data_IF_534787872429
#
_entry.id   IF_534787872429
#
_cell.length_a   1.000
_cell.length_b   1.000
_cell.length_c   1.000
_cell.angle_alpha   90.00
_cell.angle_beta   90.00
_cell.angle_gamma   90.00
#
_symmetry.space_group_name_H-M   'P 1'
#
loop_
_entity.id
_entity.type
_entity.pdbx_description
1 polymer ?
#
# COMPACT_ATOMS: atom_id res chain seq x y z
N UNK A 1 16.71 -15.84 0.24
CA UNK A 1 16.99 -14.63 0.25
C UNK A 1 17.07 -13.84 0.96
N UNK A 2 17.56 -12.54 1.19
CA UNK A 2 17.61 -11.57 1.97
C UNK A 2 16.59 -10.30 2.03
N UNK A 3 15.50 -10.87 3.23
CA UNK A 3 14.82 -9.93 3.42
C UNK A 3 14.72 -8.27 3.54
N UNK A 4 16.41 -7.91 3.13
CA UNK A 4 16.87 -6.38 3.12
C UNK A 4 16.63 -6.04 1.58
N UNK A 5 17.57 -7.44 1.01
CA UNK A 5 17.47 -6.62 -0.37
C UNK A 5 15.90 -6.82 -1.26
N UNK A 6 15.22 -7.59 -0.76
CA UNK A 6 13.53 -7.46 -0.99
C UNK A 6 13.06 -6.19 -0.79
N UNK A 7 13.07 -6.09 0.41
CA UNK A 7 12.90 -4.66 1.00
C UNK A 7 13.54 -3.43 0.16
N UNK A 8 14.52 -2.94 0.00
CA UNK A 8 15.53 -1.94 -0.80
C UNK A 8 14.74 -2.06 -1.94
N UNK A 9 14.58 -3.18 -2.77
CA UNK A 9 14.13 -3.33 -4.55
C UNK A 9 12.42 -3.14 -4.09
N UNK A 10 11.68 -3.03 -2.93
CA UNK A 10 10.30 -2.92 -3.02
C UNK A 10 10.25 -1.11 -3.08
N UNK A 11 11.09 -0.64 -2.09
CA UNK A 11 11.47 0.73 -1.89
C UNK A 11 11.47 1.18 -2.83
N UNK A 12 12.59 0.99 -4.00
CA UNK A 12 13.01 1.81 -5.21
C UNK A 12 12.27 1.67 -6.15
N UNK A 13 11.06 0.12 -6.39
CA UNK A 13 10.38 -0.23 -7.51
C UNK A 13 8.69 1.47 -6.78
N UNK A 14 9.06 1.67 -5.68
CA UNK A 14 7.69 2.55 -5.36
C UNK A 14 8.05 4.00 -5.88
N UNK A 15 9.51 4.48 -5.62
CA UNK A 15 10.05 5.37 -5.90
C UNK A 15 10.53 5.66 -7.74
N UNK A 16 10.76 4.71 -7.91
CA UNK A 16 11.07 4.82 -9.93
C UNK A 16 9.59 4.64 -10.54
N UNK A 17 8.64 4.55 -9.49
CA UNK A 17 7.34 4.46 -10.55
C UNK A 17 6.06 5.08 -9.47
N UNK A 18 6.78 6.43 -9.31
CA UNK A 18 6.54 7.88 -8.46
C UNK A 18 5.24 7.26 -7.32
N UNK A 19 5.87 6.38 -6.82
CA UNK A 19 4.09 5.89 -5.74
C UNK A 19 4.96 5.69 -4.05
N UNK A 20 5.78 6.74 -4.20
CA UNK A 20 6.17 6.80 -2.62
C UNK A 20 5.79 8.20 -1.78
N UNK A 21 5.39 8.24 -0.77
CA UNK A 21 5.52 10.01 -0.13
C UNK A 21 6.33 10.04 0.58
N UNK A 22 6.34 10.60 1.41
CA UNK A 22 7.66 11.25 2.39
C UNK A 22 7.58 9.72 3.73
N UNK A 23 9.11 9.54 3.18
CA UNK A 23 9.42 8.13 3.93
C UNK A 23 10.61 7.72 3.64
N UNK A 24 11.48 7.46 4.99
CA UNK A 24 12.85 7.23 4.45
C UNK A 24 13.15 5.73 3.80
N UNK A 25 14.12 5.54 3.68
CA UNK A 25 14.25 4.42 2.96
C UNK A 25 14.78 3.30 4.25
N UNK A 26 15.31 3.91 5.00
CA UNK A 26 15.69 2.79 6.59
C UNK A 26 13.95 2.67 6.97
N UNK A 27 13.22 3.48 7.05
CA UNK A 27 11.93 3.37 7.86
C UNK A 27 11.00 2.36 7.10
N UNK A 28 11.47 2.67 5.34
CA UNK A 28 10.53 1.83 4.40
C UNK A 28 11.05 0.09 4.30
N UNK A 29 12.34 0.21 4.59
CA UNK A 29 12.79 -1.30 5.05
C UNK A 29 12.16 -1.70 6.21
N UNK A 30 12.23 -0.94 7.43
CA UNK A 30 11.63 -1.56 8.23
C UNK A 30 10.35 -1.81 8.67
N UNK A 31 9.23 -1.24 7.89
CA UNK A 31 8.22 -1.68 7.47
C UNK A 31 7.85 -2.74 6.93
N UNK A 32 8.58 -3.06 5.83
CA UNK A 32 8.76 -4.41 4.88
C UNK A 32 8.94 -5.29 5.75
N UNK A 33 10.11 -5.41 7.01
CA UNK A 33 10.66 -6.63 7.67
C UNK A 33 9.49 -6.59 8.76
N UNK A 34 8.52 -5.95 9.00
CA UNK A 34 7.80 -6.33 10.45
C UNK A 34 6.83 -6.90 9.17
N UNK A 35 6.37 -6.25 8.00
CA UNK A 35 5.27 -6.90 7.14
C UNK A 35 5.02 -8.47 7.21
N UNK A 36 6.56 -8.72 6.82
CA UNK A 36 7.09 -10.10 6.33
C UNK A 36 6.66 -11.02 7.29
N UNK A 37 6.49 -10.43 8.62
CA UNK A 37 6.32 -12.28 9.63
C UNK A 37 4.58 -11.73 9.89
N UNK A 38 3.70 -10.94 9.00
CA UNK A 38 2.38 -10.90 9.11
C UNK A 38 1.79 -11.51 7.58
N UNK A 39 2.52 -11.84 6.87
CA UNK A 39 2.40 -12.73 5.58
C UNK A 39 2.34 -14.31 5.66
N UNK A 40 0.90 -14.36 5.00
CA UNK A 40 0.35 -16.21 5.26
C UNK A 40 1.08 -16.96 4.01
N UNK A 41 1.36 -18.06 4.09
CA UNK A 41 2.43 -19.27 3.45
C UNK A 41 1.23 -18.79 2.27
N UNK A 42 2.24 -18.45 1.26
CA UNK A 42 1.67 -18.02 0.08
C UNK A 42 1.20 -17.01 -0.99
N UNK A 43 1.47 -15.71 0.45
CA UNK A 43 1.17 -14.70 -0.02
C UNK A 43 2.08 -13.87 -0.22
N UNK A 44 1.73 -13.31 -1.30
CA UNK A 44 2.56 -12.21 -2.24
C UNK A 44 2.29 -10.95 -2.53
N UNK A 45 3.44 -9.67 -2.76
CA UNK A 45 2.95 -8.39 -2.55
C UNK A 45 2.57 -8.42 -3.87
N UNK A 46 1.77 -8.01 -4.38
CA UNK A 46 1.14 -7.77 -6.03
C UNK A 46 1.69 -6.03 -6.30
N UNK A 47 1.38 -5.11 -5.50
CA UNK A 47 1.51 -3.65 -5.88
C UNK A 47 1.89 -3.30 -4.39
N UNK A 48 3.24 -2.58 -4.26
CA UNK A 48 3.58 -1.64 -2.97
C UNK A 48 3.30 -0.26 -3.29
N UNK A 49 2.75 0.58 -2.50
CA UNK A 49 2.60 1.84 -2.55
C UNK A 49 2.67 2.28 -1.44
N UNK A 50 3.31 3.93 -1.23
CA UNK A 50 3.35 5.04 0.05
C UNK A 50 2.62 6.08 -0.35
N UNK A 51 1.72 6.37 0.86
CA UNK A 51 0.96 7.62 0.82
C UNK A 51 1.76 8.82 0.98
N UNK A 52 1.19 9.82 1.17
CA UNK A 52 1.77 11.09 1.13
C UNK A 52 2.80 11.66 2.37
N UNK A 53 1.35 10.50 3.76
CA UNK A 53 2.06 10.87 4.92
C UNK A 53 3.20 10.23 5.42
N UNK A 54 3.49 9.21 4.43
CA UNK A 54 4.51 7.82 4.47
C UNK A 54 4.32 6.61 5.25
N UNK A 55 2.82 6.38 4.85
CA UNK A 55 2.80 4.62 5.50
C UNK A 55 3.03 4.21 4.07
N UNK A 56 3.05 2.55 4.35
CA UNK A 56 3.67 2.00 3.45
C UNK A 56 2.33 0.64 3.39
N UNK A 57 1.96 0.98 2.04
CA UNK A 57 0.81 -0.29 1.91
C UNK A 57 1.14 -1.16 0.77
N UNK A 58 0.71 -2.27 1.32
CA UNK A 58 0.93 -3.38 0.42
C UNK A 58 -0.17 -4.47 -0.35
N UNK A 59 -0.66 -4.09 -1.25
CA UNK A 59 -1.81 -5.01 -2.01
C UNK A 59 -1.52 -6.58 -1.98
N UNK A 60 -1.88 -7.59 -1.48
CA UNK A 60 -1.57 -9.13 -1.83
C UNK A 60 -3.12 -9.58 -2.67
N UNK A 61 -2.80 -10.53 -2.84
CA UNK A 61 -4.28 -11.65 -3.26
C UNK A 61 -4.61 -11.80 -2.34
N UNK A 62 -5.28 -11.32 -1.17
CA UNK A 62 -5.76 -11.45 -0.08
C UNK A 62 -5.83 -10.39 0.55
N UNK A 63 -5.49 -9.65 0.82
CA UNK A 63 -6.04 -8.09 1.41
C UNK A 63 -5.02 -6.82 0.78
N UNK A 64 -5.68 -5.63 1.12
CA UNK A 64 -4.91 -4.79 1.42
C UNK A 64 -4.10 -4.36 2.70
N UNK A 65 -2.64 -4.33 3.23
CA UNK A 65 -2.29 -3.73 4.53
C UNK A 65 -1.37 -2.81 4.64
N UNK A 66 -1.67 -2.11 5.76
CA UNK A 66 -1.25 -0.74 5.80
C UNK A 66 -0.41 -0.99 7.01
N UNK A 67 1.26 -0.54 6.91
CA UNK A 67 1.97 -0.38 7.91
C UNK A 67 2.45 1.30 8.48
N UNK A 68 2.19 1.65 9.14
CA UNK A 68 2.73 2.62 9.69
C UNK A 68 3.57 2.73 10.71
N UNK A 69 4.84 3.87 10.74
CA UNK A 69 5.99 3.56 11.47
C UNK A 69 5.58 4.69 12.62
N UNK A 70 5.31 4.54 14.03
CA UNK A 70 5.21 5.47 15.04
C UNK A 70 6.05 5.38 15.89
N UNK A 71 6.18 6.44 17.32
CA UNK A 71 7.41 6.64 17.78
C UNK A 71 8.20 4.97 18.54
N UNK A 72 6.96 4.19 19.06
CA UNK A 72 7.43 3.17 19.51
C UNK A 72 6.27 1.90 18.53
N UNK A 73 7.34 1.76 17.92
CA UNK A 73 6.79 -0.25 17.09
C UNK A 73 6.22 0.66 15.59
N UNK A 74 5.43 -0.16 15.61
CA UNK A 74 4.36 -0.31 14.20
C UNK A 74 3.43 -0.64 14.67
N UNK A 75 1.88 0.48 13.65
CA UNK A 75 0.72 0.17 13.38
C UNK A 75 0.39 -0.75 12.25
N UNK A 76 -0.51 -1.94 12.19
CA UNK A 76 -0.99 -2.15 11.45
C UNK A 76 -2.56 -2.18 11.02
N UNK A 77 -2.89 -2.10 9.92
CA UNK A 77 -4.11 -1.98 9.27
C UNK A 77 -4.45 -3.26 8.20
N UNK A 78 -5.52 -3.67 8.31
CA UNK A 78 -5.80 -4.72 6.53
C UNK A 78 -6.81 -4.60 6.24
N UNK A 79 -7.56 -4.41 5.23
CA UNK A 79 -8.52 -4.85 4.67
C UNK A 79 -8.77 -5.95 3.74
N UNK A 80 -9.65 -6.86 3.90
CA UNK A 80 -10.10 -7.52 3.23
C UNK A 80 -10.73 -7.49 1.88
N UNK A 81 -10.14 -8.30 0.72
CA UNK A 81 -10.93 -8.09 -0.76
C UNK A 81 -11.95 -8.10 -0.70
N UNK A 82 -12.96 -8.70 0.20
CA UNK A 82 -14.31 -9.38 0.10
C UNK A 82 -15.39 -7.87 1.45
N UNK A 83 -14.44 -7.05 1.86
CA UNK A 83 -14.66 -6.01 2.47
C UNK A 83 -14.84 -4.90 2.04
N UNK A 84 -13.86 -4.72 0.25
CA UNK A 84 -13.69 -3.67 -0.07
C UNK A 84 -14.65 -3.53 -1.19
N UNK A 85 -16.02 -2.81 -0.95
CA UNK A 85 -16.67 -3.08 -2.23
C UNK A 85 -16.40 -2.21 -3.08
N UNK A 86 -16.12 -0.80 -3.25
CA UNK A 86 -15.47 -0.09 -4.86
C UNK A 86 -14.03 0.90 -4.10
N UNK A 87 -13.33 1.12 -5.26
CA UNK A 87 -11.93 1.67 -5.34
C UNK A 87 -11.88 2.43 -6.50
N UNK A 88 -12.04 4.25 -5.93
CA UNK A 88 -12.07 5.59 -6.74
C UNK A 88 -11.35 6.06 -6.28
N UNK A 89 -11.14 6.93 -7.52
CA UNK A 89 -9.89 8.44 -7.09
C UNK A 89 -10.43 9.45 -7.22
N UNK A 90 -10.03 10.53 -6.88
CA UNK A 90 -10.23 11.64 -7.07
C UNK A 90 -8.83 13.00 -7.40
N UNK A 91 -8.68 13.65 -8.17
CA UNK A 91 -7.72 14.01 -8.49
C UNK A 91 -7.65 15.44 -7.80
N UNK A 92 -6.99 16.81 -6.90
CA UNK A 92 -6.81 17.94 -6.58
C UNK A 92 -5.45 18.36 -6.37
N UNK A 93 -5.41 19.08 -7.85
CA UNK A 93 -3.77 19.76 -7.54
C UNK A 93 -2.72 19.12 -7.56
N UNK A 94 -1.79 18.29 -6.62
CA UNK A 94 -0.46 17.73 -6.74
C UNK A 94 -0.98 16.50 -5.95
N UNK A 95 -1.89 16.48 -5.17
CA UNK A 95 -2.97 15.35 -4.62
C UNK A 95 -3.79 14.27 -5.32
N UNK A 96 -3.48 13.38 -5.04
CA UNK A 96 -4.39 12.19 -5.53
C UNK A 96 -5.24 11.91 -4.49
N UNK A 97 -6.31 11.07 -4.13
CA UNK A 97 -7.31 10.42 -3.31
C UNK A 97 -7.93 8.98 -3.65
N UNK A 98 -6.86 8.23 -3.15
CA UNK A 98 -7.64 7.03 -3.31
C UNK A 98 -8.83 6.46 -2.22
N UNK A 99 -10.18 6.24 -2.77
CA UNK A 99 -11.13 5.94 -1.85
C UNK A 99 -11.58 4.79 -2.29
N UNK A 100 -11.65 4.12 -0.52
CA UNK A 100 -11.81 2.70 -0.53
C UNK A 100 -13.30 2.57 0.45
N UNK A 101 -14.45 2.42 -0.29
CA UNK A 101 -15.49 2.18 0.05
C UNK A 101 -15.65 0.58 0.88
N UNK A 102 -15.75 1.12 1.79
CA UNK A 102 -15.28 -0.80 2.47
C UNK A 102 -16.69 -0.98 3.34
N UNK A 103 -17.20 -2.15 3.85
CA UNK A 103 -18.15 -2.17 4.68
C UNK A 103 -18.17 -1.63 5.76
N UNK A 104 -17.23 -1.26 6.76
CA UNK A 104 -17.11 -0.66 7.70
C UNK A 104 -17.16 0.88 7.41
N UNK A 105 -17.89 1.60 6.10
CA UNK A 105 -17.28 3.13 5.40
C UNK A 105 -16.11 3.32 5.04
N UNK A 106 -15.85 4.45 4.86
CA UNK A 106 -15.00 5.35 3.52
C UNK A 106 -13.65 5.36 4.07
N UNK A 107 -12.75 4.87 3.29
CA UNK A 107 -11.19 4.90 3.96
C UNK A 107 -10.06 5.59 2.78
N UNK A 108 -9.67 6.80 3.39
CA UNK A 108 -9.23 7.68 2.16
C UNK A 108 -7.91 7.47 2.10
N UNK A 109 -7.07 7.65 0.73
CA UNK A 109 -5.38 7.70 1.34
C UNK A 109 -5.06 8.74 0.28
N UNK A 110 -4.12 9.30 0.66
CA UNK A 110 -3.74 10.73 -0.34
C UNK A 110 -2.29 9.95 -0.87
N UNK A 111 -2.44 10.24 -1.86
CA UNK A 111 -1.52 9.72 -2.68
C UNK A 111 -0.86 10.76 -4.10
N UNK A 112 0.24 10.77 -4.83
CA UNK A 112 0.39 11.95 -5.65
C UNK A 112 -0.21 11.80 -6.75
N UNK A 113 -0.99 12.99 -7.28
CA UNK A 113 -1.81 12.86 -8.04
C UNK A 113 -2.23 12.05 -9.16
N UNK A 114 -1.07 12.31 -10.01
CA UNK A 114 -0.82 11.70 -11.12
C UNK A 114 -0.34 10.21 -11.12
N UNK A 115 -0.39 9.52 -10.21
CA UNK A 115 -0.37 7.77 -9.97
C UNK A 115 -1.73 7.38 -9.44
N UNK A 116 -2.51 8.26 -8.93
CA UNK A 116 -3.77 7.70 -8.41
C UNK A 116 -4.22 6.93 -9.11
N UNK A 117 -4.64 7.25 -10.47
CA UNK A 117 -5.34 6.19 -11.21
C UNK A 117 -4.87 5.21 -11.61
N UNK A 118 -3.15 5.43 -12.01
CA UNK A 118 -2.81 3.50 -12.15
C UNK A 118 -2.70 2.95 -10.70
N UNK A 119 -2.34 3.10 -9.37
CA UNK A 119 -2.63 2.83 -8.20
C UNK A 119 -4.24 2.04 -8.15
N UNK A 120 -5.18 3.14 -8.29
CA UNK A 120 -6.48 2.90 -8.13
C UNK A 120 -6.80 1.44 -9.55
N UNK A 121 -6.34 1.35 -10.36
CA UNK A 121 -6.86 0.46 -11.37
C UNK A 121 -5.67 -0.68 -11.27
N UNK A 122 -4.43 -0.52 -10.84
CA UNK A 122 -3.67 -1.61 -10.24
C UNK A 122 -4.72 -2.51 -9.05
N UNK A 123 -5.47 -2.10 -8.06
CA UNK A 123 -5.91 -2.28 -6.64
C UNK A 123 -7.33 -3.07 -7.38
N UNK A 124 -8.46 -2.06 -8.25
CA UNK A 124 -8.97 -3.35 -8.90
C UNK A 124 -8.90 -4.44 -9.37
N UNK A 125 -7.68 -4.88 -10.78
CA UNK A 125 -7.12 -5.45 -10.98
C UNK A 125 -7.03 -6.84 -10.12
N UNK A 126 -6.04 -6.40 -8.80
CA UNK A 126 -5.83 -7.79 -8.10
C UNK A 126 -6.82 -8.11 -7.00
N UNK A 127 -7.93 -6.55 -7.08
CA UNK A 127 -9.01 -7.47 -6.37
C UNK A 127 -9.73 -8.39 -7.23
N UNK A 128 -10.05 -8.09 -8.30
CA UNK A 128 -10.30 -8.97 -9.56
C UNK A 128 -10.03 -10.33 -9.44
N UNK A 129 -8.80 -10.44 -9.73
CA UNK A 129 -7.79 -11.92 -9.13
C UNK A 129 -8.04 -12.43 -7.73
N UNK A 130 -8.53 -12.05 -7.38
CA UNK A 130 -8.84 -12.49 -5.67
C UNK A 130 -10.37 -13.22 -5.69
N UNK A 131 -11.24 -12.97 -6.24
CA UNK A 131 -12.16 -13.74 -6.74
C UNK A 131 -12.31 -14.81 -6.84
#
# INVERSE_FOLDING_TARGET
>A
MDINEIAKDTYYFSINNKLSGFITERNAIKCFEQLVTKLEPGESIHLPFIDKPGSCYYATQHRIIKCSKKLFGFKFKEWKWDQIKTINYLKRGFTGTLILNTVNGEIKIQVCSYRAKFIRNRLNETKELAK
#
